data_IF_860503679698
#
_entry.id   IF_860503679698
#
_cell.length_a   1.000
_cell.length_b   1.000
_cell.length_c   1.000
_cell.angle_alpha   90.00
_cell.angle_beta   90.00
_cell.angle_gamma   90.00
#
_symmetry.space_group_name_H-M   'P 1'
#
loop_
_entity.id
_entity.type
_entity.pdbx_description
1 polymer ?
#
# COMPACT_ATOMS: atom_id res chain seq x y z
N UNK A 1 2.62 19.05 3.03
CA UNK A 1 2.39 20.06 2.05
C UNK A 1 2.14 20.43 0.86
N UNK A 2 1.39 20.95 0.39
CA UNK A 2 1.02 20.93 -1.13
C UNK A 2 1.26 22.29 -1.44
N UNK A 3 2.45 21.98 -2.73
CA UNK A 3 2.51 23.95 -2.89
C UNK A 3 2.25 23.74 -4.33
N UNK A 4 1.20 24.47 -4.50
CA UNK A 4 0.64 24.54 -6.36
C UNK A 4 0.09 23.41 -7.10
N UNK A 5 -0.53 22.30 -6.35
CA UNK A 5 -0.65 21.06 -6.65
C UNK A 5 0.32 20.05 -6.66
N UNK A 6 1.57 20.19 -6.26
CA UNK A 6 2.43 19.13 -6.39
C UNK A 6 2.95 18.78 -4.56
N UNK A 7 2.74 17.43 -4.69
CA UNK A 7 3.56 16.98 -3.34
C UNK A 7 5.17 17.05 -3.13
N UNK A 8 5.30 17.40 -2.06
CA UNK A 8 6.25 17.40 -1.54
C UNK A 8 6.92 16.14 -0.34
N UNK A 9 7.48 15.18 -0.38
CA UNK A 9 8.11 14.38 -0.06
C UNK A 9 9.03 15.42 1.48
N UNK A 10 8.84 14.47 2.56
CA UNK A 10 9.29 15.31 4.02
C UNK A 10 9.49 13.90 4.72
N UNK A 11 10.20 13.97 5.94
CA UNK A 11 10.61 13.20 6.83
C UNK A 11 11.18 12.31 6.45
N UNK A 12 12.33 11.94 6.10
CA UNK A 12 14.01 11.15 5.67
C UNK A 12 14.24 10.56 7.10
N UNK A 13 13.27 10.66 8.27
CA UNK A 13 13.87 10.03 9.32
C UNK A 13 14.58 8.78 9.44
N UNK A 14 13.87 8.16 8.80
CA UNK A 14 13.74 6.52 8.89
C UNK A 14 14.16 5.85 7.14
N UNK A 15 14.68 6.67 6.64
CA UNK A 15 15.39 6.33 5.01
C UNK A 15 16.51 5.69 5.22
N UNK A 16 16.46 4.42 4.49
CA UNK A 16 18.07 3.86 4.51
C UNK A 16 18.39 3.56 2.66
N UNK A 17 19.32 3.32 3.16
CA UNK A 17 19.85 2.49 1.78
C UNK A 17 19.50 1.57 1.19
N UNK A 18 19.04 0.34 -0.24
CA UNK A 18 18.70 -0.38 -0.10
C UNK A 18 19.65 -1.48 0.48
N UNK A 19 20.89 -1.20 0.20
CA UNK A 19 22.32 -2.61 0.58
C UNK A 19 22.28 -2.33 1.96
N UNK A 20 21.01 -1.83 3.23
CA UNK A 20 21.23 -2.57 4.20
C UNK A 20 20.20 -2.81 4.86
N UNK A 21 19.32 -3.81 4.90
CA UNK A 21 18.54 -4.56 5.51
C UNK A 21 18.76 -4.33 7.11
N UNK A 22 18.57 -3.36 7.48
CA UNK A 22 18.29 -3.15 9.14
C UNK A 22 17.02 -2.89 9.76
N UNK A 23 16.97 -3.74 10.46
CA UNK A 23 15.62 -3.83 11.33
C UNK A 23 15.71 -2.51 12.55
N UNK A 24 14.61 -1.26 12.46
CA UNK A 24 14.15 -1.02 13.27
C UNK A 24 12.66 -0.54 13.51
N UNK A 25 12.29 -1.01 14.19
CA UNK A 25 10.50 -0.53 14.38
C UNK A 25 10.37 0.63 14.49
N UNK A 26 10.73 1.43 13.70
CA UNK A 26 9.71 3.02 13.58
C UNK A 26 9.04 2.99 12.83
N UNK A 27 8.08 3.89 12.48
CA UNK A 27 6.80 4.22 11.80
C UNK A 27 5.68 3.94 12.52
N UNK A 28 4.51 4.47 11.46
CA UNK A 28 2.79 4.84 11.73
C UNK A 28 2.62 3.16 11.22
N UNK A 29 2.00 2.21 12.33
CA UNK A 29 2.07 0.92 11.96
C UNK A 29 1.06 0.49 11.02
N UNK A 30 0.30 0.81 10.98
CA UNK A 30 -0.75 0.87 9.58
C UNK A 30 -0.16 1.37 8.25
N UNK A 31 0.61 2.20 7.93
CA UNK A 31 1.20 2.14 6.91
C UNK A 31 2.85 0.59 6.44
N UNK A 32 3.00 0.07 7.57
CA UNK A 32 4.09 -0.88 7.33
C UNK A 32 3.41 -2.46 6.82
N UNK A 33 4.42 -2.65 5.92
CA UNK A 33 4.15 -3.79 4.55
C UNK A 33 4.48 -5.34 5.91
N UNK A 34 3.37 -6.40 6.02
CA UNK A 34 3.56 -7.79 6.71
C UNK A 34 4.59 -7.87 6.82
N UNK A 35 5.61 -8.12 5.95
CA UNK A 35 6.86 -8.48 6.17
C UNK A 35 7.94 -7.93 6.86
N UNK A 36 7.59 -6.52 7.29
CA UNK A 36 8.35 -5.48 8.01
C UNK A 36 7.76 -5.64 9.39
N UNK A 37 6.04 -6.09 9.67
CA UNK A 37 5.69 -6.19 10.89
C UNK A 37 6.02 -7.68 11.42
N UNK A 38 5.93 -8.87 10.83
CA UNK A 38 6.51 -9.81 11.19
C UNK A 38 7.88 -9.61 11.56
N UNK A 39 9.14 -8.54 11.47
CA UNK A 39 10.50 -9.01 11.71
C UNK A 39 11.27 -9.59 10.73
N UNK A 40 10.53 -9.39 9.20
CA UNK A 40 11.30 -10.47 8.45
C UNK A 40 12.72 -9.67 7.51
N UNK A 41 13.39 -10.29 7.41
CA UNK A 41 14.21 -9.97 5.89
C UNK A 41 13.05 -9.70 4.89
N UNK A 42 13.33 -7.82 4.40
CA UNK A 42 12.41 -7.37 3.80
C UNK A 42 13.14 -6.67 2.32
N UNK A 43 12.75 -6.85 1.21
CA UNK A 43 12.73 -5.73 0.31
C UNK A 43 12.29 -4.11 0.26
N UNK A 44 13.35 -3.43 0.29
CA UNK A 44 12.32 -2.05 1.06
C UNK A 44 11.82 -1.60 -0.24
N UNK A 45 11.67 -1.81 -1.24
CA UNK A 45 11.19 -1.17 -2.66
C UNK A 45 9.67 -1.99 -2.65
N UNK A 46 9.66 -3.07 -2.22
CA UNK A 46 8.55 -3.99 -1.95
C UNK A 46 7.27 -2.90 -1.37
N UNK A 47 8.02 -3.01 0.25
CA UNK A 47 7.35 -2.22 1.13
C UNK A 47 7.22 -1.07 0.93
N UNK A 48 8.07 -0.19 0.49
CA UNK A 48 7.28 0.86 0.02
C UNK A 48 6.27 0.81 -1.00
N UNK A 49 6.03 -0.22 -1.78
CA UNK A 49 4.77 0.10 -2.62
C UNK A 49 3.58 -0.06 -2.36
N UNK A 50 4.09 -1.37 -0.73
CA UNK A 50 2.67 -1.63 0.05
C UNK A 50 2.31 -0.19 1.08
N UNK A 51 3.30 0.47 1.48
CA UNK A 51 3.22 1.80 1.83
C UNK A 51 2.43 2.58 0.94
N UNK A 52 2.83 2.79 -0.21
CA UNK A 52 2.09 3.75 -1.72
C UNK A 52 0.89 3.14 -1.58
N UNK A 53 0.71 2.29 -1.88
CA UNK A 53 -1.04 1.46 -1.86
C UNK A 53 -1.54 1.80 -0.77
N UNK A 54 -1.28 1.71 0.72
CA UNK A 54 -2.14 2.24 1.85
C UNK A 54 -2.23 3.74 1.69
N UNK A 55 -1.43 4.23 1.23
CA UNK A 55 -1.63 6.15 0.82
C UNK A 55 -2.97 5.95 -0.12
N UNK A 56 -2.47 5.43 -1.19
CA UNK A 56 -3.55 5.91 -2.22
C UNK A 56 -4.74 5.30 -1.64
N UNK A 57 -5.00 4.05 -0.91
CA UNK A 57 -6.29 3.45 -0.27
C UNK A 57 -7.07 4.80 0.27
N UNK A 58 -6.44 5.25 1.55
CA UNK A 58 -6.41 6.29 1.83
C UNK A 58 -7.18 7.80 1.19
N UNK A 59 -6.32 8.09 0.16
CA UNK A 59 -6.89 8.85 -0.61
C UNK A 59 -8.42 8.72 -1.44
N UNK A 60 -8.93 7.30 -1.86
CA UNK A 60 -9.91 6.74 -2.10
C UNK A 60 -11.33 6.75 -1.38
N UNK A 61 -10.49 6.23 -0.19
CA UNK A 61 -11.88 6.01 0.95
C UNK A 61 -12.10 7.08 1.87
N UNK A 62 -10.76 7.35 2.29
CA UNK A 62 -10.69 8.69 3.01
C UNK A 62 -10.76 7.92 4.98
N UNK A 63 -9.92 6.78 4.78
CA UNK A 63 -9.57 5.98 6.17
C UNK A 63 -8.89 4.55 5.60
N UNK A 64 -8.21 4.53 6.72
CA UNK A 64 -7.32 3.46 6.48
C UNK A 64 -7.67 1.91 6.50
N UNK A 65 -7.09 1.60 5.71
CA UNK A 65 -7.73 -0.34 5.50
C UNK A 65 -7.22 -0.90 6.65
N UNK A 66 -6.47 -1.31 7.52
CA UNK A 66 -5.78 -1.85 8.10
C UNK A 66 -5.40 -1.19 9.64
N UNK A 67 -5.30 -1.24 10.92
CA UNK A 67 -4.61 -0.38 11.83
C UNK A 67 -3.41 -0.84 11.92
N UNK A 68 -2.72 -2.44 11.09
CA UNK A 68 -1.54 -2.57 11.00
C UNK A 68 -1.70 -4.09 10.56
N UNK A 69 -0.65 -4.55 9.71
CA UNK A 69 -0.62 -5.54 8.64
C UNK A 69 -0.23 -6.82 9.63
N UNK A 70 -0.92 -7.39 10.70
CA UNK A 70 -0.79 -8.64 11.50
C UNK A 70 -2.06 -9.42 11.66
N UNK A 71 -1.53 -10.84 11.75
CA UNK A 71 -2.89 -11.79 11.52
C UNK A 71 -3.69 -11.67 12.72
N UNK A 72 -2.70 -10.82 13.99
CA UNK A 72 -3.37 -10.16 15.31
C UNK A 72 -4.94 -9.40 15.07
N UNK A 73 -4.93 -8.75 13.83
CA UNK A 73 -5.97 -7.74 13.40
C UNK A 73 -7.06 -8.90 12.40
N UNK A 74 -8.15 -8.61 13.01
CA UNK A 74 -8.97 -9.24 12.30
C UNK A 74 -9.56 -8.92 10.67
N UNK A 75 -9.67 -7.23 10.36
CA UNK A 75 -9.49 -6.69 9.11
C UNK A 75 -8.03 -7.13 8.46
N UNK A 76 -6.87 -7.15 9.07
CA UNK A 76 -6.00 -7.68 7.65
C UNK A 76 -6.03 -9.45 7.54
N UNK A 77 -6.95 -10.25 8.75
CA UNK A 77 -7.10 -11.73 8.61
C UNK A 77 -8.07 -11.51 6.99
N UNK A 78 -9.38 -10.67 7.47
CA UNK A 78 -10.40 -10.26 6.34
C UNK A 78 -9.67 -10.05 4.94
N UNK A 79 -8.72 -9.26 4.71
CA UNK A 79 -7.80 -9.23 3.91
C UNK A 79 -7.13 -10.29 3.44
N UNK A 80 -6.22 -10.89 3.94
CA UNK A 80 -5.78 -12.07 3.54
C UNK A 80 -6.51 -13.79 3.74
N UNK A 81 -7.78 -13.33 3.83
CA UNK A 81 -8.62 -14.77 3.63
C UNK A 81 -9.38 -14.26 2.16
N UNK A 82 -9.80 -12.67 2.07
CA UNK A 82 -10.78 -12.89 0.84
C UNK A 82 -10.13 -11.82 -0.01
N UNK A 83 -9.04 -10.83 0.22
CA UNK A 83 -8.12 -10.49 -0.77
C UNK A 83 -9.19 -8.90 -0.68
N UNK A 84 -8.20 -7.88 -0.70
CA UNK A 84 -8.80 -6.20 -0.74
C UNK A 84 -9.83 -6.15 -1.86
N UNK A 85 -10.38 -6.90 -2.86
CA UNK A 85 -11.59 -6.71 -3.36
C UNK A 85 -12.38 -6.93 -2.70
N UNK A 86 -12.72 -7.92 -2.41
CA UNK A 86 -13.86 -8.20 -1.54
C UNK A 86 -14.30 -7.45 -0.11
N UNK A 87 -12.90 -6.80 0.28
CA UNK A 87 -12.73 -6.17 1.91
C UNK A 87 -13.65 -4.72 1.05
N UNK A 88 -13.16 -3.98 0.00
CA UNK A 88 -13.46 -2.98 -1.08
C UNK A 88 -14.85 -3.16 -1.34
N UNK A 89 -15.45 -4.25 -1.66
CA UNK A 89 -17.35 -4.69 -1.83
C UNK A 89 -17.98 -4.78 -0.68
N UNK A 90 -17.19 -5.27 0.45
CA UNK A 90 -18.03 -5.38 1.86
C UNK A 90 -17.93 -3.81 2.50
N UNK A 91 -17.49 -3.02 1.88
CA UNK A 91 -17.43 -1.03 2.54
C UNK A 91 -18.30 -0.26 1.50
N UNK A 92 -18.85 -0.85 0.35
CA UNK A 92 -19.30 -0.27 -1.00
C UNK A 92 -18.82 0.89 -1.48
N UNK A 93 -17.52 0.82 -1.54
CA UNK A 93 -16.58 1.59 -2.38
C UNK A 93 -16.27 1.30 -3.62
N UNK A 94 -16.29 0.07 -3.25
CA UNK A 94 -15.94 -0.96 -4.98
C UNK A 94 -16.21 -0.02 -5.76
N UNK A 95 -18.58 0.02 -5.93
CA UNK A 95 -18.82 0.65 -7.12
C UNK A 95 -18.39 2.24 -7.04
N UNK A 96 -17.89 2.90 -6.00
CA UNK A 96 -17.32 3.96 -6.48
C UNK A 96 -16.43 4.27 -7.17
N UNK A 97 -15.11 2.99 -7.27
CA UNK A 97 -14.41 3.45 -8.10
C UNK A 97 -13.84 3.03 -9.15
N UNK A 98 -13.42 3.43 -10.22
CA UNK A 98 -12.93 2.96 -11.71
C UNK A 98 -12.44 1.04 -11.33
N UNK A 99 -12.67 0.31 -12.05
CA UNK A 99 -11.77 -1.30 -12.19
C UNK A 99 -10.64 -0.89 -12.51
N UNK A 100 -9.81 -0.22 -13.21
CA UNK A 100 -8.49 0.30 -13.33
C UNK A 100 -7.87 0.37 -12.16
N UNK A 101 -8.10 1.72 -10.94
CA UNK A 101 -7.91 2.08 -9.44
C UNK A 101 -7.98 0.50 -8.94
N UNK A 102 -9.19 -0.08 -8.76
CA UNK A 102 -9.22 -1.22 -8.25
C UNK A 102 -8.18 -2.00 -8.26
N UNK A 103 -8.06 -2.74 -9.34
CA UNK A 103 -7.11 -3.40 -10.14
C UNK A 103 -5.60 -3.14 -9.34
N UNK A 104 -5.09 -1.47 -9.78
CA UNK A 104 -3.79 -0.85 -9.05
C UNK A 104 -3.55 -1.30 -7.62
N UNK A 105 -5.21 -0.70 -7.06
CA UNK A 105 -4.60 -1.06 -5.63
C UNK A 105 -4.86 -2.09 -4.46
N UNK A 106 -4.97 -3.31 -5.27
CA UNK A 106 -5.21 -4.38 -5.41
C UNK A 106 -3.80 -5.11 -5.98
N UNK A 107 -3.12 -4.80 -6.70
CA UNK A 107 -1.52 -5.19 -6.89
C UNK A 107 -0.60 -4.77 -6.06
N UNK A 108 -0.77 -3.67 -5.24
CA UNK A 108 0.20 -2.75 -4.74
C UNK A 108 0.11 -3.30 -3.03
N UNK A 109 -1.40 -3.64 -2.90
CA UNK A 109 -1.37 -4.67 -1.47
C UNK A 109 -1.54 -5.92 -1.37
N UNK A 110 -0.84 -6.76 -2.67
CA UNK A 110 -0.71 -7.91 -2.11
C UNK A 110 0.23 -8.51 -0.95
N UNK A 111 -0.23 -9.24 -0.39
CA UNK A 111 0.57 -9.43 0.94
C UNK A 111 2.10 -10.49 0.68
N UNK A 112 2.01 -10.93 -0.24
CA UNK A 112 3.11 -11.98 -0.70
C UNK A 112 4.15 -10.90 -1.70
N UNK A 113 5.03 -10.99 -1.06
CA UNK A 113 5.80 -9.46 -1.53
C UNK A 113 6.46 -9.43 -3.05
N UNK A 114 6.85 -11.17 -3.38
CA UNK A 114 7.34 -11.41 -4.43
C UNK A 114 5.52 -11.18 -5.62
N UNK A 115 4.66 -11.43 -5.42
CA UNK A 115 3.45 -11.17 -6.26
C UNK A 115 2.97 -9.44 -6.23
N UNK A 116 3.22 -8.89 -5.54
CA UNK A 116 3.35 -7.43 -5.07
C UNK A 116 3.74 -6.96 -6.58
N UNK A 117 2.91 -5.84 -6.99
CA UNK A 117 3.47 -4.80 -7.95
C UNK A 117 4.96 -4.17 -7.71
N UNK A 118 5.89 -3.98 -8.66
CA UNK A 118 7.03 -3.42 -8.65
C UNK A 118 6.43 -2.05 -8.98
N UNK A 119 7.46 -1.19 -8.29
CA UNK A 119 7.30 0.42 -8.48
C UNK A 119 7.00 0.47 -10.61
N UNK A 120 7.45 0.01 -11.09
CA UNK A 120 7.78 0.25 -12.37
C UNK A 120 6.36 -0.40 -13.11
N UNK A 121 5.95 -1.17 -12.65
CA UNK A 121 4.20 -1.54 -12.97
C UNK A 121 3.33 -0.98 -12.21
N UNK A 122 3.44 -0.25 -11.45
CA UNK A 122 2.74 0.78 -10.75
C UNK A 122 2.47 1.88 -11.99
N UNK A 123 3.85 2.34 -11.71
CA UNK A 123 3.89 3.78 -13.04
C UNK A 123 3.40 3.23 -14.51
N UNK A 124 3.34 2.23 -14.91
CA UNK A 124 3.09 1.20 -15.86
C UNK A 124 1.70 1.05 -16.03
N UNK A 125 0.42 1.52 -15.54
CA UNK A 125 -0.12 0.47 -14.92
C UNK A 125 -1.57 1.63 -15.20
N UNK A 126 -2.77 1.15 -16.20
CA UNK A 126 -3.86 1.57 -17.10
C UNK A 126 -4.81 2.94 -16.39
N UNK A 127 -4.63 2.57 -14.86
CA UNK A 127 -5.41 3.69 -14.09
C UNK A 127 -4.79 5.13 -13.60
N UNK A 128 -3.18 5.19 -14.65
CA UNK A 128 -2.58 6.62 -14.56
C UNK A 128 -2.84 7.11 -15.78
N UNK A 129 -3.12 6.68 -17.22
CA UNK A 129 -3.76 6.45 -18.68
C UNK A 129 -5.02 7.33 -18.26
N UNK A 130 -6.15 7.17 -17.61
CA UNK A 130 -7.56 7.28 -17.62
C UNK A 130 -7.41 8.47 -17.13
N UNK A 131 -6.24 8.98 -16.24
CA UNK A 131 -5.88 10.79 -15.77
C UNK A 131 -5.32 11.58 -16.05
N UNK A 132 -4.80 11.30 -17.24
CA UNK A 132 -4.05 12.18 -18.18
C UNK A 132 -4.52 12.61 -19.09
N UNK A 133 -5.76 12.02 -19.54
CA UNK A 133 -6.94 12.35 -21.35
C UNK A 133 -7.29 13.86 -20.73
#
# INVERSE_FOLDING_TARGET
MLHRGRCKLGDFGLATRARRAGGRHVGKKYYMAPEIVAGDLYDPKAADVWSLGIVLFIMLTGSPLVSFASTSVKSFQALKQAGIATVLESWDVARAMPASALHLVSGMLEIDPNKRLTIDQVLDHDAFAECLG
#
